data_IF_543820743558
#
_entry.id   IF_543820743558
#
_cell.length_a   1.000
_cell.length_b   1.000
_cell.length_c   1.000
_cell.angle_alpha   90.00
_cell.angle_beta   90.00
_cell.angle_gamma   90.00
#
_symmetry.space_group_name_H-M   'P 1'
#
loop_
_entity.id
_entity.type
_entity.pdbx_description
1 polymer ?
#
# COMPACT_ATOMS: atom_id res chain seq x y z
N UNK A 1 55.39 7.27 -55.97
CA UNK A 1 54.58 7.16 -54.52
C UNK A 1 53.00 6.13 -55.07
N UNK A 2 53.18 4.62 -54.69
CA UNK A 2 51.84 3.45 -55.12
C UNK A 2 50.21 3.99 -54.75
N UNK A 3 49.93 4.71 -54.70
CA UNK A 3 48.41 4.60 -54.22
C UNK A 3 47.70 3.93 -54.01
N UNK A 4 47.66 2.96 -52.58
CA UNK A 4 47.02 2.06 -52.20
C UNK A 4 45.54 2.43 -52.58
N UNK A 5 44.61 1.45 -53.27
CA UNK A 5 43.54 1.03 -53.56
C UNK A 5 42.26 1.23 -52.26
N UNK A 6 41.19 1.75 -52.56
CA UNK A 6 40.80 2.59 -51.35
C UNK A 6 39.83 1.34 -51.30
N UNK A 7 39.35 0.65 -52.54
CA UNK A 7 37.93 -0.21 -52.44
C UNK A 7 37.89 -1.11 -51.77
N UNK A 8 38.63 -1.64 -51.31
CA UNK A 8 38.72 -2.91 -49.85
C UNK A 8 38.16 -2.23 -48.83
N UNK A 9 39.01 -1.22 -48.32
CA UNK A 9 38.65 -0.69 -47.23
C UNK A 9 36.76 -0.30 -47.34
N UNK A 10 36.68 0.45 -48.72
CA UNK A 10 34.96 1.08 -48.94
C UNK A 10 33.97 0.16 -48.88
N UNK A 11 34.20 -1.28 -49.37
CA UNK A 11 33.64 -2.65 -49.62
C UNK A 11 32.94 -2.61 -47.73
N UNK A 12 34.67 -3.37 -46.90
CA UNK A 12 34.40 -3.31 -45.67
C UNK A 12 33.56 -2.60 -45.08
N UNK A 13 33.66 -1.22 -45.08
CA UNK A 13 32.94 -0.24 -44.54
C UNK A 13 31.42 -0.70 -44.59
N UNK A 14 30.65 -0.61 -46.02
CA UNK A 14 29.43 -0.90 -46.54
C UNK A 14 29.12 -2.10 -45.87
N UNK A 15 29.83 -3.29 -45.87
CA UNK A 15 29.32 -4.18 -45.38
C UNK A 15 29.19 -4.35 -44.02
N UNK A 16 29.76 -3.55 -43.05
CA UNK A 16 30.08 -3.24 -41.89
C UNK A 16 28.61 -2.60 -41.39
N UNK A 17 28.53 -1.94 -42.23
CA UNK A 17 27.50 -0.53 -42.06
C UNK A 17 25.69 -1.27 -42.08
N UNK A 18 25.93 -2.20 -43.28
CA UNK A 18 24.95 -3.03 -43.50
C UNK A 18 24.48 -3.88 -42.38
N UNK A 19 25.33 -4.42 -41.85
CA UNK A 19 25.50 -5.59 -40.99
C UNK A 19 25.12 -5.01 -39.68
N UNK A 20 25.71 -3.81 -39.59
CA UNK A 20 25.28 -3.43 -38.23
C UNK A 20 23.80 -2.42 -38.09
N UNK A 21 23.17 -2.27 -38.85
CA UNK A 21 22.02 -1.11 -39.13
C UNK A 21 20.75 -2.67 -39.36
N UNK A 22 21.13 -3.71 -39.93
CA UNK A 22 20.28 -4.84 -39.96
C UNK A 22 20.03 -5.86 -38.60
N UNK A 23 21.37 -5.85 -37.93
CA UNK A 23 21.05 -5.96 -36.14
C UNK A 23 21.04 -5.20 -35.64
N UNK A 24 20.74 -3.65 -35.31
CA UNK A 24 20.16 -2.75 -35.01
C UNK A 24 18.83 -2.54 -35.34
N UNK A 25 18.17 -2.95 -36.21
CA UNK A 25 16.96 -2.84 -36.90
C UNK A 25 16.04 -4.50 -36.24
N UNK A 26 17.01 -5.45 -36.00
CA UNK A 26 16.54 -6.75 -35.55
C UNK A 26 16.36 -7.02 -34.05
N UNK A 27 17.01 -5.84 -33.66
CA UNK A 27 17.22 -5.87 -32.04
C UNK A 27 16.00 -5.02 -31.59
N UNK A 28 16.00 -3.40 -32.34
CA UNK A 28 14.66 -2.54 -32.32
C UNK A 28 13.69 -3.09 -32.12
N UNK A 29 13.32 -4.56 -32.99
CA UNK A 29 11.85 -4.94 -33.20
C UNK A 29 11.69 -6.02 -32.46
N UNK A 30 12.89 -6.53 -31.81
CA UNK A 30 12.72 -7.27 -30.63
C UNK A 30 12.50 -6.99 -29.43
N UNK A 31 13.10 -5.54 -29.10
CA UNK A 31 12.64 -4.75 -28.14
C UNK A 31 10.77 -4.53 -27.59
N UNK A 32 10.86 -3.81 -28.83
CA UNK A 32 9.61 -3.39 -29.24
C UNK A 32 8.82 -4.31 -29.04
N UNK A 33 8.64 -5.83 -29.38
CA UNK A 33 7.83 -7.12 -29.10
C UNK A 33 6.86 -6.55 -29.91
N UNK A 34 6.48 -6.04 -30.68
CA UNK A 34 5.89 -6.00 -32.13
C UNK A 34 6.08 -7.43 -32.55
N UNK A 35 5.42 -8.61 -31.79
CA UNK A 35 5.37 -9.72 -32.72
C UNK A 35 4.93 -9.73 -34.05
N UNK A 36 5.91 -9.94 -34.67
CA UNK A 36 5.29 -10.32 -36.34
C UNK A 36 4.36 -11.51 -36.30
N UNK A 37 2.61 -11.18 -36.22
CA UNK A 37 2.04 -11.96 -35.90
C UNK A 37 0.45 -11.07 -36.53
N UNK A 38 -0.01 -11.98 -37.04
CA UNK A 38 -1.23 -11.41 -37.30
C UNK A 38 -2.38 -11.20 -36.00
N UNK A 39 -2.71 -10.12 -36.06
CA UNK A 39 -3.57 -9.71 -34.76
C UNK A 39 -4.79 -8.09 -35.65
N UNK A 40 -5.76 -8.45 -34.77
CA UNK A 40 -7.06 -7.82 -34.20
C UNK A 40 -7.02 -6.75 -33.31
N UNK A 41 -6.88 -5.22 -33.91
CA UNK A 41 -7.64 -4.08 -32.56
C UNK A 41 -9.15 -4.24 -32.66
N UNK A 42 -8.90 -3.58 -31.57
CA UNK A 42 -10.06 -3.23 -30.32
C UNK A 42 -9.93 -1.89 -29.86
N UNK A 43 -11.02 -1.17 -29.30
CA UNK A 43 -10.85 -0.07 -28.74
C UNK A 43 -11.46 -0.16 -26.55
N UNK A 44 -11.16 -0.09 -25.75
CA UNK A 44 -11.86 -0.06 -25.09
C UNK A 44 -11.79 1.86 -24.26
N UNK A 45 -13.06 1.85 -23.73
CA UNK A 45 -12.85 3.21 -23.37
C UNK A 45 -13.38 3.13 -21.19
N UNK A 46 -12.30 4.01 -20.75
CA UNK A 46 -12.04 3.75 -19.49
C UNK A 46 -12.10 5.26 -18.81
N UNK A 47 -12.86 5.45 -17.68
CA UNK A 47 -12.81 6.71 -16.75
C UNK A 47 -11.60 6.88 -16.43
N UNK A 48 -10.39 6.16 -16.03
CA UNK A 48 -8.93 6.66 -16.13
C UNK A 48 -7.88 5.63 -16.57
N UNK A 49 -7.09 5.83 -17.12
CA UNK A 49 -6.16 5.21 -17.73
C UNK A 49 -5.04 5.27 -17.48
N UNK A 50 -4.74 6.42 -15.95
CA UNK A 50 -3.15 6.64 -15.49
C UNK A 50 -2.74 5.51 -15.74
N UNK A 51 -1.34 6.01 -15.91
CA UNK A 51 0.01 5.00 -15.69
C UNK A 51 0.26 4.28 -16.96
N UNK A 52 -0.89 3.89 -17.70
CA UNK A 52 -1.10 2.95 -19.06
C UNK A 52 -0.48 3.46 -20.36
N UNK A 53 0.35 2.83 -21.13
CA UNK A 53 1.52 3.50 -21.98
C UNK A 53 1.27 2.21 -23.19
N UNK A 54 1.57 3.25 -24.53
CA UNK A 54 2.00 2.41 -25.36
C UNK A 54 3.04 1.00 -25.42
N UNK A 55 2.96 0.26 -25.69
CA UNK A 55 3.64 -1.07 -25.91
C UNK A 55 2.85 -2.66 -24.35
N UNK A 56 2.39 -1.67 -23.43
CA UNK A 56 1.67 -2.31 -22.49
C UNK A 56 1.41 -3.55 -22.69
N UNK A 57 1.11 -4.82 -22.32
CA UNK A 57 0.93 -6.15 -22.12
C UNK A 57 -0.69 -6.09 -22.29
N UNK A 58 -1.24 -6.82 -23.39
CA UNK A 58 -2.88 -7.14 -22.78
C UNK A 58 -2.66 -8.41 -23.07
N UNK A 59 -3.87 -9.06 -21.80
CA UNK A 59 -3.81 -10.31 -20.80
C UNK A 59 -4.97 -10.82 -20.81
N UNK A 60 -5.01 -12.42 -21.02
CA UNK A 60 -6.21 -12.79 -21.07
C UNK A 60 -5.85 -14.03 -19.80
N UNK A 61 -6.32 -14.32 -18.66
CA UNK A 61 -6.25 -15.25 -17.84
C UNK A 61 -4.68 -14.95 -17.22
N UNK A 62 -4.08 -13.77 -17.56
CA UNK A 62 -2.86 -13.73 -16.96
C UNK A 62 -1.47 -13.93 -18.52
N UNK A 63 -2.75 -14.46 -19.07
CA UNK A 63 -1.18 -14.75 -20.44
C UNK A 63 -1.07 -13.78 -21.33
N UNK A 64 -0.23 -13.34 -22.22
CA UNK A 64 -0.07 -12.31 -22.94
C UNK A 64 -0.50 -12.50 -24.42
N UNK A 65 -1.60 -11.81 -24.56
CA UNK A 65 -2.47 -12.31 -25.97
C UNK A 65 -2.10 -10.89 -27.11
N UNK A 66 -1.87 -9.90 -26.61
CA UNK A 66 -1.97 -8.57 -27.12
C UNK A 66 -1.24 -7.26 -26.84
N UNK A 67 -1.20 -6.22 -27.01
CA UNK A 67 -0.59 -4.73 -26.34
C UNK A 67 -0.93 -4.00 -26.92
N UNK A 68 -1.39 -2.77 -26.07
CA UNK A 68 -1.53 -1.63 -26.10
C UNK A 68 -0.78 -1.36 -27.33
N UNK A 69 -1.72 0.03 -28.29
CA UNK A 69 -1.41 0.58 -29.37
C UNK A 69 -0.73 1.93 -28.98
N UNK A 70 -2.27 2.82 -28.54
CA UNK A 70 -2.13 4.10 -28.43
C UNK A 70 -2.87 4.17 -27.00
N UNK A 71 -3.16 5.57 -26.40
CA UNK A 71 -4.03 6.11 -25.17
C UNK A 71 -4.28 7.27 -25.58
N UNK A 72 -5.61 7.79 -25.96
CA UNK A 72 -6.25 8.68 -26.39
C UNK A 72 -7.20 9.71 -25.43
N UNK A 73 -7.05 11.15 -25.27
CA UNK A 73 -8.71 11.11 -24.60
C UNK A 73 -9.61 11.37 -25.42
N UNK A 74 -10.56 10.55 -26.02
CA UNK A 74 -11.98 10.81 -25.96
C UNK A 74 -12.99 11.44 -25.27
N UNK A 75 -13.98 12.51 -26.09
CA UNK A 75 -15.15 13.08 -25.40
C UNK A 75 -14.95 13.72 -23.95
N UNK A 76 -13.40 14.15 -24.21
CA UNK A 76 -12.70 15.44 -23.32
C UNK A 76 -12.20 14.85 -22.07
N UNK A 77 -13.17 13.63 -21.37
CA UNK A 77 -12.97 13.30 -20.08
C UNK A 77 -12.86 11.48 -20.51
N UNK A 78 -12.53 10.91 -21.47
CA UNK A 78 -12.54 9.49 -21.45
C UNK A 78 -11.21 9.07 -22.02
N UNK A 79 -10.79 8.23 -21.60
CA UNK A 79 -9.74 7.64 -21.87
C UNK A 79 -10.18 6.66 -23.04
N UNK A 80 -9.49 6.76 -24.22
CA UNK A 80 -10.13 5.29 -25.47
C UNK A 80 -8.58 5.09 -25.70
N UNK A 81 -8.53 3.85 -25.40
CA UNK A 81 -7.62 3.24 -25.69
C UNK A 81 -7.67 2.01 -26.62
N UNK A 82 -6.93 1.93 -27.62
CA UNK A 82 -6.55 1.04 -28.99
C UNK A 82 -5.51 0.00 -28.60
N UNK A 83 -5.97 -1.01 -28.91
CA UNK A 83 -5.14 -2.78 -28.70
C UNK A 83 -5.66 -3.65 -29.46
N UNK A 84 -4.16 -4.58 -30.03
CA UNK A 84 -4.28 -5.44 -30.58
C UNK A 84 -4.50 -6.59 -29.61
N UNK A 85 -5.09 -7.54 -30.47
CA UNK A 85 -4.82 -9.05 -29.40
C UNK A 85 -4.45 -10.26 -30.62
N UNK A 86 -4.17 -10.98 -30.57
CA UNK A 86 -3.48 -12.34 -31.60
C UNK A 86 -4.62 -12.78 -32.01
N UNK A 87 -4.89 -12.89 -33.66
CA UNK A 87 -5.99 -13.67 -34.01
C UNK A 87 -6.89 -15.24 -33.69
N UNK A 88 -5.48 -15.87 -33.21
CA UNK A 88 -5.85 -17.26 -32.50
C UNK A 88 -6.52 -16.95 -31.27
N UNK A 89 -6.95 -15.72 -30.73
CA UNK A 89 -8.05 -15.32 -29.52
C UNK A 89 -9.10 -14.77 -30.13
N UNK A 90 -10.19 -15.46 -29.78
CA UNK A 90 -11.51 -14.79 -29.90
C UNK A 90 -12.03 -14.09 -28.86
N UNK A 91 -12.26 -12.85 -28.69
CA UNK A 91 -12.98 -12.33 -27.70
C UNK A 91 -14.49 -12.44 -27.60
N UNK A 92 -15.11 -13.06 -26.64
CA UNK A 92 -16.70 -13.39 -25.82
C UNK A 92 -17.26 -11.64 -26.72
N UNK A 93 -18.32 -12.27 -27.20
CA UNK A 93 -19.29 -10.78 -27.39
C UNK A 93 -19.24 -9.72 -25.98
N UNK A 94 -19.17 -10.46 -24.66
CA UNK A 94 -19.57 -9.96 -23.33
C UNK A 94 -18.20 -9.53 -23.11
N UNK A 95 -17.06 -9.67 -23.71
CA UNK A 95 -15.45 -8.70 -22.78
C UNK A 95 -15.63 -7.74 -22.27
N UNK A 96 -15.07 -8.00 -20.81
CA UNK A 96 -14.83 -7.19 -20.35
C UNK A 96 -13.50 -6.34 -19.91
N UNK A 97 -13.15 -5.53 -20.29
CA UNK A 97 -11.29 -5.01 -19.84
C UNK A 97 -11.58 -4.53 -18.50
N UNK A 98 -10.35 -4.72 -18.27
CA UNK A 98 -9.31 -3.80 -16.85
C UNK A 98 -8.17 -3.46 -16.85
N UNK A 99 -7.97 -2.33 -16.04
CA UNK A 99 -6.55 -1.57 -16.64
C UNK A 99 -5.87 -2.97 -14.57
N UNK A 100 -4.86 -3.53 -14.87
CA UNK A 100 -4.51 -3.75 -13.72
C UNK A 100 -2.74 -3.60 -13.45
N UNK A 101 -2.35 -4.00 -12.66
CA UNK A 101 -0.99 -3.60 -12.09
C UNK A 101 -0.23 -4.65 -12.44
N UNK A 102 1.03 -4.60 -13.51
CA UNK A 102 1.92 -5.61 -13.55
C UNK A 102 3.19 -6.38 -12.05
N UNK A 103 2.99 -4.86 -11.67
CA UNK A 103 4.14 -5.42 -10.43
C UNK A 103 4.16 -3.89 -9.64
N UNK A 104 4.67 -4.20 -8.36
CA UNK A 104 4.98 -2.91 -7.74
C UNK A 104 5.89 -1.88 -8.20
N UNK A 105 6.62 -1.56 -9.16
CA UNK A 105 7.13 -0.56 -9.67
C UNK A 105 6.17 0.13 -10.26
N UNK A 106 4.66 -0.07 -10.83
CA UNK A 106 3.23 0.48 -11.42
C UNK A 106 3.79 0.78 -12.85
N UNK A 107 4.07 -0.71 -13.46
CA UNK A 107 3.74 -1.07 -14.72
C UNK A 107 1.98 -1.56 -14.56
N UNK A 108 1.44 -1.09 -15.71
CA UNK A 108 0.13 -1.92 -16.02
C UNK A 108 0.10 -2.63 -17.43
N UNK A 109 -1.01 -3.27 -17.11
CA UNK A 109 -1.74 -4.05 -18.19
C UNK A 109 -2.97 -3.81 -18.47
N UNK A 110 -3.38 -4.65 -19.58
CA UNK A 110 -5.13 -4.48 -19.72
C UNK A 110 -5.04 -6.61 -19.66
N UNK A 111 -6.25 -6.53 -18.56
CA UNK A 111 -6.81 -7.98 -18.18
C UNK A 111 -8.34 -7.75 -18.76
N UNK A 112 -8.50 -8.88 -20.11
CA UNK A 112 -9.80 -9.13 -20.81
C UNK A 112 -9.99 -10.37 -19.96
N UNK A 113 -10.96 -10.18 -19.74
CA UNK A 113 -12.15 -11.10 -19.48
C UNK A 113 -13.57 -11.54 -19.76
N UNK A 114 -14.21 -12.58 -19.62
CA UNK A 114 -15.45 -12.83 -20.12
C UNK A 114 -16.77 -12.07 -19.17
N UNK A 115 -17.05 -11.04 -19.23
CA UNK A 115 -18.68 -10.76 -18.75
C UNK A 115 -19.70 -11.70 -18.75
N UNK A 116 -21.13 -11.00 -17.98
CA UNK A 116 -22.30 -12.03 -18.29
C UNK A 116 -22.87 -11.63 -19.51
N UNK A 117 -23.49 -12.70 -20.40
CA UNK A 117 -23.51 -12.67 -21.56
C UNK A 117 -23.72 -13.84 -22.24
N UNK A 118 -23.96 -13.44 -23.94
CA UNK A 118 -23.90 -15.16 -24.55
C UNK A 118 -23.06 -15.67 -24.79
N UNK A 119 -23.17 -17.20 -24.75
CA UNK A 119 -21.61 -17.98 -24.86
C UNK A 119 -21.69 -18.21 -26.42
N UNK A 120 -20.53 -17.87 -26.89
CA UNK A 120 -20.32 -18.67 -28.52
C UNK A 120 -20.65 -17.24 -29.52
N UNK A 121 -20.93 -15.87 -29.17
CA UNK A 121 -20.85 -15.14 -29.39
C UNK A 121 -19.29 -14.16 -29.52
N UNK A 122 -18.80 -13.70 -31.09
CA UNK A 122 -17.61 -13.34 -30.94
C UNK A 122 -17.70 -11.49 -31.25
N UNK A 123 -16.78 -11.08 -30.16
CA UNK A 123 -16.57 -9.35 -30.20
C UNK A 123 -15.97 -8.74 -31.86
N UNK A 124 -16.47 -8.24 -32.59
CA UNK A 124 -15.92 -8.24 -33.68
C UNK A 124 -15.05 -7.13 -33.81
N UNK A 125 -14.13 -7.02 -34.61
CA UNK A 125 -12.43 -6.46 -34.58
C UNK A 125 -12.87 -5.01 -34.97
N UNK A 126 -12.49 -4.54 -34.28
CA UNK A 126 -12.35 -2.58 -34.46
C UNK A 126 -13.45 -2.19 -33.18
N UNK A 127 -14.43 -2.91 -32.58
CA UNK A 127 -15.53 -2.62 -31.77
C UNK A 127 -14.74 -1.70 -30.83
N UNK A 128 -15.64 -1.19 -30.15
CA UNK A 128 -15.09 -0.37 -28.83
C UNK A 128 -16.15 -1.61 -27.92
N UNK A 129 -14.88 -1.75 -26.62
CA UNK A 129 -15.34 -1.72 -25.27
C UNK A 129 -16.26 -0.87 -24.74
N UNK A 130 -17.42 -0.36 -24.21
CA UNK A 130 -17.87 0.51 -23.51
C UNK A 130 -17.60 0.73 -22.03
N UNK A 131 -17.85 2.01 -21.68
CA UNK A 131 -17.49 2.15 -20.20
C UNK A 131 -18.37 1.39 -19.00
N UNK A 132 -19.55 0.98 -19.43
CA UNK A 132 -20.09 0.31 -18.67
C UNK A 132 -19.67 -1.66 -18.66
N UNK A 133 -18.17 -2.04 -19.27
CA UNK A 133 -17.71 -3.27 -19.26
C UNK A 133 -16.27 -2.65 -19.29
N UNK A 134 -15.84 -1.77 -18.84
CA UNK A 134 -14.68 -1.47 -18.59
C UNK A 134 -13.98 -1.24 -17.29
N UNK A 135 -13.05 -1.67 -16.37
CA UNK A 135 -13.26 -1.61 -15.14
C UNK A 135 -11.27 -0.23 -15.20
N UNK A 136 -11.68 1.18 -14.82
CA UNK A 136 -10.33 1.96 -14.65
C UNK A 136 -9.59 1.36 -14.07
N UNK A 137 -8.12 1.72 -13.68
CA UNK A 137 -7.34 1.32 -12.90
C UNK A 137 -7.44 2.04 -11.54
N UNK A 138 -7.07 1.05 -10.74
CA UNK A 138 -6.83 0.99 -8.75
C UNK A 138 -5.90 2.38 -9.13
N UNK A 139 -6.90 3.51 -8.06
CA UNK A 139 -5.97 4.27 -7.50
C UNK A 139 -4.81 4.06 -6.22
N UNK A 140 -4.01 3.37 -6.52
CA UNK A 140 -3.00 3.00 -5.39
C UNK A 140 -2.76 4.37 -4.25
N UNK A 141 -3.00 5.22 -5.19
CA UNK A 141 -2.57 6.94 -4.08
C UNK A 141 -3.67 7.07 -2.81
N UNK A 142 -4.83 6.85 -3.56
CA UNK A 142 -6.04 6.99 -2.62
C UNK A 142 -6.05 5.73 -1.85
N UNK A 143 -5.84 4.55 -2.49
CA UNK A 143 -5.65 3.48 -1.55
C UNK A 143 -4.78 3.70 -0.17
N UNK A 144 -3.17 4.05 -0.29
CA UNK A 144 -2.13 4.11 0.13
C UNK A 144 -2.47 5.06 1.21
N UNK A 145 -3.32 6.50 0.83
CA UNK A 145 -3.95 7.41 1.54
C UNK A 145 -4.55 6.86 2.94
N UNK A 146 -5.96 6.38 2.71
CA UNK A 146 -6.86 5.09 3.48
C UNK A 146 -6.11 4.40 4.25
N UNK A 147 -4.54 3.83 3.54
CA UNK A 147 -4.36 2.65 4.81
C UNK A 147 -2.81 3.33 5.47
N UNK A 148 -2.86 4.90 5.46
CA UNK A 148 -1.45 5.44 6.10
C UNK A 148 -1.33 5.36 7.35
N UNK A 149 -2.62 5.46 8.56
CA UNK A 149 -2.71 5.13 10.12
C UNK A 149 -2.14 3.77 10.33
N UNK A 150 -2.03 2.75 8.75
CA UNK A 150 -1.73 1.50 9.43
C UNK A 150 -0.05 1.28 9.08
N UNK A 151 0.16 1.96 7.93
CA UNK A 151 1.56 1.75 7.99
C UNK A 151 2.78 2.82 8.58
N UNK A 152 2.07 3.88 9.05
CA UNK A 152 2.90 4.40 10.07
C UNK A 152 3.63 3.73 11.34
N UNK A 153 3.07 2.07 11.88
CA UNK A 153 3.88 1.99 12.25
C UNK A 153 4.20 0.46 12.15
N UNK A 154 4.86 0.48 10.68
CA UNK A 154 5.02 -0.80 9.78
C UNK A 154 6.69 -0.49 9.39
N UNK A 155 7.53 -1.68 9.77
CA UNK A 155 8.75 -1.27 8.68
C UNK A 155 8.98 -1.26 7.46
N UNK A 156 9.70 -0.65 6.48
CA UNK A 156 10.09 -0.43 5.33
C UNK A 156 9.72 -2.11 4.20
N UNK A 157 10.08 -2.93 4.32
CA UNK A 157 10.12 -4.27 3.89
C UNK A 157 7.94 -4.66 4.26
N UNK A 158 7.77 -4.86 5.40
CA UNK A 158 6.15 -5.09 6.11
C UNK A 158 5.14 -4.32 4.91
N UNK A 159 5.65 -3.16 4.71
CA UNK A 159 4.55 -2.08 3.95
C UNK A 159 4.68 -2.32 2.49
N UNK A 160 5.96 -3.05 1.97
CA UNK A 160 5.73 -3.17 0.37
C UNK A 160 4.84 -4.84 0.24
N UNK A 161 5.54 -5.67 1.24
CA UNK A 161 4.30 -7.10 0.91
C UNK A 161 3.44 -6.86 1.48
N UNK A 162 2.94 -5.67 2.60
CA UNK A 162 0.95 -5.57 3.09
C UNK A 162 0.54 -4.75 1.74
N UNK A 163 0.88 -3.89 1.02
CA UNK A 163 1.09 -3.40 -0.17
C UNK A 163 0.56 -4.19 -1.57
N UNK A 164 1.54 -5.13 -1.93
CA UNK A 164 1.37 -5.55 -2.73
C UNK A 164 0.16 -7.38 -2.73
N UNK A 165 0.25 -7.26 -1.21
CA UNK A 165 -0.85 -8.26 -0.96
C UNK A 165 -2.03 -7.88 -1.32
N UNK A 166 -2.62 -6.60 -0.37
CA UNK A 166 -3.79 -6.00 -0.65
C UNK A 166 -3.96 -5.37 -2.24
N UNK A 167 -3.51 -5.00 -3.03
CA UNK A 167 -3.27 -4.81 -4.30
C UNK A 167 -3.49 -6.53 -5.25
N UNK A 168 -3.38 -7.08 -5.08
CA UNK A 168 -3.21 -8.53 -5.67
C UNK A 168 -4.76 -8.71 -5.36
N UNK A 169 -5.37 -8.95 -4.20
CA UNK A 169 -6.74 -8.99 -3.44
C UNK A 169 -7.82 -8.01 -4.35
N UNK A 170 -7.80 -7.29 -3.79
CA UNK A 170 -8.46 -6.02 -4.85
C UNK A 170 -8.82 -6.16 -5.86
N UNK A 171 -7.94 -6.59 -6.53
CA UNK A 171 -7.47 -7.00 -8.25
C UNK A 171 -8.61 -8.53 -8.65
N UNK A 172 -8.45 -8.77 -7.77
CA UNK A 172 -9.42 -10.38 -7.97
C UNK A 172 -8.00 -11.00 -8.29
N UNK A 173 -6.40 -11.17 -8.00
CA UNK A 173 -5.54 -12.19 -8.29
C UNK A 173 -5.01 -12.20 -6.55
N UNK A 174 -5.96 -12.15 -5.45
CA UNK A 174 -5.50 -12.93 -4.35
C UNK A 174 -5.39 -14.24 -3.94
N UNK A 175 -5.15 -15.42 -4.42
CA UNK A 175 -4.60 -16.68 -4.14
C UNK A 175 -5.71 -17.37 -3.43
N UNK A 176 -7.03 -17.91 -3.99
CA UNK A 176 -7.56 -18.91 -3.30
C UNK A 176 -6.98 -19.36 -2.15
N UNK A 177 -7.52 -19.79 -1.21
CA UNK A 177 -7.31 -19.78 0.19
C UNK A 177 -6.00 -20.57 0.74
N UNK A 178 -5.48 -21.41 0.19
CA UNK A 178 -4.21 -21.64 0.00
C UNK A 178 -3.06 -20.41 0.44
N UNK A 179 -3.04 -19.32 -0.29
CA UNK A 179 -2.16 -18.33 0.37
C UNK A 179 -2.18 -17.88 1.86
N UNK A 180 -3.11 -17.82 2.45
CA UNK A 180 -3.74 -17.81 3.78
C UNK A 180 -3.41 -18.98 4.86
N UNK A 181 -3.09 -20.15 4.27
CA UNK A 181 -2.96 -21.54 4.35
C UNK A 181 -1.45 -21.14 4.42
N UNK A 182 -0.46 -20.69 3.55
CA UNK A 182 0.63 -20.87 3.58
C UNK A 182 1.18 -19.76 4.99
N UNK A 183 0.68 -19.08 5.32
CA UNK A 183 1.16 -18.26 6.05
C UNK A 183 0.71 -18.27 7.92
N UNK A 184 0.01 -19.27 8.07
CA UNK A 184 -0.60 -20.01 8.36
C UNK A 184 0.69 -21.00 9.19
N UNK A 185 1.55 -22.02 8.23
CA UNK A 185 2.29 -22.43 7.93
C UNK A 185 3.44 -22.07 8.35
N UNK A 186 4.25 -20.91 8.35
CA UNK A 186 5.34 -20.30 8.66
C UNK A 186 5.46 -19.60 10.15
N UNK A 187 3.80 -19.57 10.82
CA UNK A 187 3.96 -19.13 12.21
C UNK A 187 3.64 -20.29 13.03
N UNK A 188 3.90 -21.37 12.49
CA UNK A 188 3.67 -22.94 13.46
C UNK A 188 5.46 -23.54 13.02
N UNK A 189 6.43 -22.83 12.55
CA UNK A 189 8.16 -23.11 12.63
C UNK A 189 8.47 -23.02 14.36
N UNK A 190 7.64 -22.20 15.12
CA UNK A 190 8.76 -22.52 16.79
C UNK A 190 7.76 -23.10 17.41
N UNK A 191 7.38 -24.46 17.05
CA UNK A 191 6.83 -25.46 17.94
C UNK A 191 7.04 -27.13 17.35
N UNK A 192 8.02 -26.83 17.06
CA UNK A 192 8.88 -28.56 16.26
C UNK A 192 9.89 -28.46 17.27
N UNK A 193 9.63 -28.30 18.72
CA UNK A 193 11.10 -28.93 19.88
C UNK A 193 10.06 -29.48 21.03
N UNK A 194 9.60 -30.62 20.88
CA UNK A 194 8.88 -31.24 21.98
C UNK A 194 8.81 -33.00 21.60
N UNK A 195 9.41 -33.22 20.96
CA UNK A 195 9.12 -34.78 20.80
C UNK A 195 9.34 -35.44 22.33
N UNK A 196 9.53 -35.14 23.08
CA UNK A 196 9.46 -35.72 24.90
C UNK A 196 7.99 -35.77 25.50
N UNK A 197 6.91 -35.08 24.95
CA UNK A 197 5.27 -35.08 25.29
C UNK A 197 4.99 -37.03 24.99
N UNK A 198 4.97 -36.83 23.21
CA UNK A 198 4.15 -37.87 23.28
C UNK A 198 5.19 -39.67 23.73
N UNK A 199 5.96 -39.79 24.52
CA UNK A 199 6.24 -40.72 25.24
C UNK A 199 5.32 -40.87 27.07
N UNK A 200 5.25 -39.56 27.47
CA UNK A 200 4.41 -39.62 28.87
C UNK A 200 3.10 -39.78 28.56
N UNK A 201 2.22 -39.85 27.50
CA UNK A 201 0.55 -39.69 27.16
C UNK A 201 0.81 -41.06 27.52
N UNK A 202 1.71 -42.18 26.74
CA UNK A 202 1.39 -43.56 26.24
C UNK A 202 1.55 -44.28 28.04
N UNK A 203 2.41 -43.55 28.65
CA UNK A 203 2.60 -44.18 29.83
C UNK A 203 1.36 -44.01 31.16
N UNK A 204 0.82 -42.93 30.89
CA UNK A 204 -1.06 -42.30 31.67
C UNK A 204 -1.76 -43.42 30.94
N UNK A 205 -1.87 -43.95 29.76
CA UNK A 205 -3.29 -44.46 29.53
C UNK A 205 -3.06 -45.98 29.94
N UNK A 206 -1.97 -46.41 30.19
CA UNK A 206 -1.90 -47.94 31.01
C UNK A 206 -2.51 -47.86 32.72
N UNK A 207 -1.81 -46.68 33.01
CA UNK A 207 -3.06 -46.66 34.88
C UNK A 207 -4.14 -46.49 34.58
N UNK A 208 -4.85 -45.87 33.50
CA UNK A 208 -6.67 -45.38 33.65
C UNK A 208 -7.15 -46.25 33.03
N UNK A 209 -6.14 -47.74 32.21
CA UNK A 209 -7.07 -48.79 32.40
C UNK A 209 -7.02 -49.75 33.31
N UNK A 210 -6.70 -49.39 34.24
CA UNK A 210 -6.35 -50.37 35.51
C UNK A 210 -7.34 -49.98 36.30
N UNK A 211 -7.68 -48.73 36.03
CA UNK A 211 -8.87 -47.85 37.11
C UNK A 211 -10.00 -48.38 37.02
N UNK A 212 -10.25 -48.32 35.54
CA UNK A 212 -11.37 -48.60 34.75
C UNK A 212 -12.13 -50.30 35.23
N UNK A 213 -11.11 -51.13 35.78
CA UNK A 213 -11.13 -52.87 36.06
C UNK A 213 -11.77 -53.26 37.24
N UNK A 214 -12.28 -51.88 37.91
CA UNK A 214 -12.62 -52.09 39.53
C UNK A 214 -14.34 -51.36 40.24
N UNK A 215 -14.47 -50.93 38.99
CA UNK A 215 -15.70 -50.27 39.43
C UNK A 215 -17.27 -50.62 38.22
N UNK A 216 -17.38 -51.87 38.67
CA UNK A 216 -18.73 -52.36 38.89
C UNK A 216 -20.05 -52.12 39.92
N UNK A 217 -20.14 -51.20 39.33
CA UNK A 217 -21.22 -49.89 40.36
C UNK A 217 -21.99 -48.59 39.77
N UNK A 218 -21.89 -48.09 38.98
CA UNK A 218 -21.76 -47.04 38.09
C UNK A 218 -22.74 -46.75 37.25
N UNK A 219 -23.94 -47.54 36.94
CA UNK A 219 -24.84 -47.46 36.37
C UNK A 219 -26.07 -46.16 36.55
N UNK A 220 -26.27 -46.81 38.17
CA UNK A 220 -27.62 -45.70 38.45
C UNK A 220 -27.35 -44.26 38.91
N UNK A 221 -25.88 -43.89 39.06
CA UNK A 221 -25.86 -42.79 39.39
C UNK A 221 -25.66 -41.50 37.70
N UNK A 222 -25.88 -42.27 37.19
CA UNK A 222 -25.89 -41.43 35.52
C UNK A 222 -27.16 -40.85 34.98
N UNK A 223 -28.37 -41.27 36.27
CA UNK A 223 -29.45 -41.33 36.06
C UNK A 223 -29.84 -39.72 36.49
N UNK A 224 -29.54 -39.85 37.86
CA UNK A 224 -29.62 -39.02 39.14
C UNK A 224 -28.93 -37.57 38.39
N UNK A 225 -27.92 -37.72 37.67
CA UNK A 225 -27.27 -36.75 37.58
C UNK A 225 -27.78 -35.88 36.47
N UNK A 226 -28.39 -36.61 35.45
CA UNK A 226 -29.09 -36.30 34.11
C UNK A 226 -30.19 -35.22 34.95
N UNK A 227 -30.82 -36.41 35.80
CA UNK A 227 -32.44 -35.30 36.54
C UNK A 227 -32.33 -34.01 37.38
N UNK A 228 -30.82 -34.14 37.76
CA UNK A 228 -30.37 -32.51 38.74
C UNK A 228 -29.68 -31.83 37.80
N UNK A 229 -29.13 -31.96 36.34
CA UNK A 229 -28.59 -31.11 35.27
C UNK A 229 -30.19 -30.76 34.90
N UNK A 230 -31.31 -31.16 34.60
CA UNK A 230 -32.43 -30.24 33.89
C UNK A 230 -33.34 -29.44 34.98
N UNK A 231 -33.34 -30.19 36.58
CA UNK A 231 -33.56 -28.65 37.59
C UNK A 231 -32.79 -27.67 37.42
N UNK A 232 -31.49 -28.00 37.31
CA UNK A 232 -30.59 -26.72 37.40
C UNK A 232 -31.06 -25.51 36.23
N UNK A 233 -30.96 -26.37 34.81
CA UNK A 233 -31.28 -25.35 33.71
C UNK A 233 -32.47 -24.48 33.70
N UNK A 234 -33.32 -25.31 34.35
CA UNK A 234 -34.57 -24.61 34.52
C UNK A 234 -34.06 -22.94 35.95
N UNK A 235 -33.80 -22.86 36.50
CA UNK A 235 -33.29 -21.71 37.48
C UNK A 235 -32.56 -21.19 36.89
N UNK A 236 -31.63 -20.97 35.78
CA UNK A 236 -30.57 -19.94 35.47
C UNK A 236 -31.33 -18.87 34.39
N UNK A 237 -32.06 -18.66 34.90
CA UNK A 237 -32.90 -17.37 34.03
C UNK A 237 -32.80 -15.87 34.05
N UNK A 238 -31.31 -15.92 35.13
CA UNK A 238 -30.62 -14.55 35.84
C UNK A 238 -29.76 -14.03 34.69
N UNK A 239 -28.51 -15.44 34.72
CA UNK A 239 -26.80 -14.95 33.87
C UNK A 239 -27.83 -14.68 32.44
N UNK A 240 -28.79 -15.32 31.89
CA UNK A 240 -29.19 -14.75 30.17
C UNK A 240 -29.46 -13.39 30.29
N UNK A 241 -30.25 -12.77 31.15
CA UNK A 241 -30.83 -11.84 31.68
C UNK A 241 -29.55 -10.45 31.68
N UNK A 242 -28.69 -10.87 32.60
CA UNK A 242 -27.60 -10.36 32.56
C UNK A 242 -26.34 -10.49 31.65
N UNK A 243 -26.38 -11.05 30.34
CA UNK A 243 -25.70 -11.57 29.29
C UNK A 243 -26.46 -9.99 28.56
N UNK A 244 -27.76 -10.37 28.46
CA UNK A 244 -28.47 -9.27 27.72
C UNK A 244 -28.35 -7.20 27.69
N UNK A 245 -28.28 -7.62 28.94
CA UNK A 245 -28.07 -6.28 30.00
C UNK A 245 -26.59 -5.62 29.58
N UNK A 246 -25.76 -6.77 29.33
CA UNK A 246 -24.18 -6.36 29.50
C UNK A 246 -24.03 -5.93 27.81
N UNK A 247 -25.05 -6.81 27.18
CA UNK A 247 -24.42 -6.13 25.40
C UNK A 247 -25.15 -5.04 25.25
N UNK A 248 -26.12 -4.50 26.13
CA UNK A 248 -26.90 -2.84 26.01
C UNK A 248 -25.96 -2.14 26.27
N UNK A 249 -25.22 -2.29 27.64
CA UNK A 249 -24.21 -1.21 28.23
C UNK A 249 -23.12 -1.21 27.31
N UNK A 250 -22.68 -2.10 26.60
CA UNK A 250 -21.15 -2.20 26.14
C UNK A 250 -21.71 -1.30 24.54
N UNK A 251 -23.44 -1.46 24.13
CA UNK A 251 -23.53 -0.43 22.97
C UNK A 251 -23.30 0.88 23.24
N UNK A 252 -23.91 1.23 24.17
CA UNK A 252 -23.74 2.52 25.09
C UNK A 252 -22.30 2.80 25.37
N UNK A 253 -21.58 2.32 25.77
CA UNK A 253 -20.45 3.09 25.92
C UNK A 253 -19.26 3.21 24.85
N UNK A 254 -19.64 2.30 23.92
CA UNK A 254 -19.29 2.36 22.10
C UNK A 254 -19.50 3.56 21.52
N UNK A 255 -20.65 3.99 21.75
CA UNK A 255 -21.71 4.80 21.31
C UNK A 255 -21.18 6.28 22.24
N UNK A 256 -21.03 6.25 23.54
CA UNK A 256 -19.99 7.25 24.49
C UNK A 256 -18.93 7.31 23.89
N UNK A 257 -17.92 6.65 23.70
CA UNK A 257 -16.47 6.93 23.12
C UNK A 257 -16.85 7.52 22.01
N UNK A 258 -17.79 7.04 20.95
CA UNK A 258 -17.64 7.66 19.37
C UNK A 258 -17.74 9.44 19.81
N UNK A 259 -18.87 9.65 20.67
CA UNK A 259 -19.45 11.21 20.86
C UNK A 259 -18.38 11.64 21.46
N UNK A 260 -17.87 11.92 22.40
CA UNK A 260 -16.71 12.15 23.78
C UNK A 260 -15.34 12.04 23.09
N UNK A 261 -15.25 11.05 21.43
CA UNK A 261 -13.82 11.02 21.49
C UNK A 261 -13.98 11.94 20.29
N UNK A 262 -15.18 12.83 19.88
CA UNK A 262 -15.19 13.44 18.54
C UNK A 262 -14.97 15.03 19.11
N UNK A 263 -15.13 15.38 20.09
CA UNK A 263 -14.66 16.73 20.50
C UNK A 263 -13.28 17.05 20.90
N UNK A 264 -12.83 16.48 21.58
CA UNK A 264 -10.95 16.20 21.75
C UNK A 264 -10.38 16.04 20.24
N UNK A 265 -10.89 15.57 19.27
CA UNK A 265 -10.06 15.22 18.05
C UNK A 265 -10.49 16.37 17.15
N UNK A 266 -11.92 17.30 17.49
CA UNK A 266 -12.07 18.31 16.73
C UNK A 266 -10.89 19.47 17.05
N UNK A 267 -10.91 19.98 18.54
CA UNK A 267 -10.49 20.76 19.10
C UNK A 267 -8.68 20.26 18.87
N UNK A 268 -8.03 19.09 18.86
CA UNK A 268 -6.43 19.05 18.44
C UNK A 268 -6.71 19.31 16.79
N UNK A 269 -7.45 19.01 15.97
CA UNK A 269 -7.37 19.40 14.41
C UNK A 269 -7.48 20.72 14.15
N UNK A 270 -8.50 21.84 15.19
CA UNK A 270 -8.28 23.05 14.99
C UNK A 270 -7.14 23.75 15.54
N UNK A 271 -6.44 23.27 16.62
CA UNK A 271 -4.99 23.59 16.73
C UNK A 271 -4.21 23.63 16.24
N UNK A 272 -3.75 22.31 15.75
CA UNK A 272 -2.95 21.93 14.53
C UNK A 272 -3.27 22.78 13.23
N UNK A 273 -4.29 22.82 13.11
CA UNK A 273 -4.42 24.06 11.84
C UNK A 273 -4.14 25.88 12.39
N UNK A 274 -4.47 25.64 13.57
CA UNK A 274 -3.84 27.03 14.10
C UNK A 274 -1.89 27.14 13.91
N UNK A 275 -1.75 26.24 14.24
CA UNK A 275 0.10 25.61 14.77
C UNK A 275 0.02 26.36 12.79
N UNK A 276 -0.04 25.00 11.90
CA UNK A 276 0.15 25.28 10.64
C UNK A 276 -0.22 26.55 9.89
N UNK A 277 -0.79 27.52 10.64
CA UNK A 277 -1.94 28.91 9.91
C UNK A 277 -0.71 29.77 10.53
N UNK A 278 -0.36 29.98 12.00
CA UNK A 278 0.72 30.81 12.07
C UNK A 278 2.21 30.54 11.48
N UNK A 279 2.70 29.13 11.64
CA UNK A 279 4.06 28.47 10.49
C UNK A 279 3.81 28.86 9.14
N UNK A 280 2.63 29.23 8.34
CA UNK A 280 2.94 29.59 6.95
C UNK A 280 2.58 31.02 6.93
N UNK A 281 1.93 31.87 7.71
CA UNK A 281 2.30 33.27 7.67
C UNK A 281 3.46 34.00 7.80
N UNK A 282 4.49 33.23 8.50
CA UNK A 282 5.30 33.33 9.24
C UNK A 282 6.90 32.80 8.62
N UNK A 283 5.90 32.08 7.61
CA UNK A 283 7.21 31.32 6.57
C UNK A 283 8.53 32.51 6.08
N UNK A 284 7.72 33.74 5.66
CA UNK A 284 8.93 35.07 4.98
C UNK A 284 10.00 34.69 6.14
N UNK A 285 9.71 35.26 7.43
CA UNK A 285 10.14 35.65 8.43
C UNK A 285 11.32 34.16 8.91
N UNK A 286 10.84 32.98 8.98
CA UNK A 286 11.49 32.08 9.09
C UNK A 286 12.86 31.88 8.13
N UNK A 287 12.34 31.87 7.26
CA UNK A 287 13.06 32.21 5.94
C UNK A 287 14.12 32.82 5.68
N UNK A 288 13.95 34.12 6.14
CA UNK A 288 14.55 35.41 6.35
C UNK A 288 15.55 35.53 7.71
N UNK A 289 15.11 34.90 8.88
CA UNK A 289 15.98 34.30 9.88
C UNK A 289 16.80 33.14 9.27
N UNK A 290 16.45 32.09 8.66
CA UNK A 290 17.47 30.97 8.04
C UNK A 290 18.58 31.57 7.35
N UNK A 291 18.26 32.49 6.33
CA UNK A 291 19.34 32.92 5.45
C UNK A 291 19.95 33.66 6.10
N UNK A 292 19.96 34.91 6.77
CA UNK A 292 20.57 35.98 7.91
C UNK A 292 21.07 35.39 8.50
N UNK A 293 20.78 34.17 9.24
CA UNK A 293 21.74 33.46 10.43
C UNK A 293 23.17 33.68 10.33
N UNK A 294 23.34 32.39 8.84
CA UNK A 294 24.80 32.16 8.77
C UNK A 294 25.46 33.03 8.59
N UNK A 295 25.31 34.34 7.72
CA UNK A 295 25.92 35.78 7.55
C UNK A 295 26.64 36.40 8.95
N UNK A 296 25.20 36.32 9.69
CA UNK A 296 25.24 36.74 11.13
C UNK A 296 26.22 36.34 11.96
N UNK A 297 26.20 35.21 12.01
CA UNK A 297 26.96 34.18 12.84
C UNK A 297 28.52 33.65 12.13
N UNK A 298 28.57 34.00 10.55
CA UNK A 298 30.32 34.64 10.00
C UNK A 298 30.22 35.85 10.52
N UNK A 299 29.81 37.05 10.83
CA UNK A 299 30.06 38.14 10.84
C UNK A 299 30.68 38.04 11.96
N UNK A 300 29.82 37.42 13.66
CA UNK A 300 30.07 37.51 15.12
C UNK A 300 31.42 36.55 14.86
N UNK A 301 31.89 35.59 14.16
CA UNK A 301 32.97 34.20 14.05
C UNK A 301 33.57 34.97 13.67
N UNK A 302 34.13 36.37 11.97
CA UNK A 302 35.28 37.04 12.18
C UNK A 302 35.32 37.90 13.00
N UNK A 303 34.12 38.47 14.17
CA UNK A 303 34.79 39.09 14.80
C UNK A 303 35.74 38.15 15.94
N UNK A 304 35.41 37.18 16.31
CA UNK A 304 35.98 36.39 17.26
C UNK A 304 37.42 35.63 16.44
N UNK A 305 37.48 35.66 15.05
CA UNK A 305 38.79 34.39 14.68
C UNK A 305 39.92 35.32 14.59
N UNK A 306 39.57 36.92 15.06
CA UNK A 306 41.54 37.90 15.16
C UNK A 306 41.52 38.12 16.36
N UNK A 307 42.11 37.18 16.95
CA UNK A 307 43.04 37.47 18.27
C UNK A 307 41.71 37.60 19.70
N UNK A 308 42.24 37.43 20.95
CA UNK A 308 41.80 37.44 21.99
C UNK A 308 41.36 38.62 22.71
N UNK A 309 41.44 39.86 21.95
CA UNK A 309 41.16 41.29 22.57
C UNK A 309 39.66 41.55 23.15
N UNK A 310 38.67 40.49 22.40
CA UNK A 310 37.18 40.74 22.85
C UNK A 310 36.66 39.54 23.31
N UNK A 311 35.84 39.49 24.38
CA UNK A 311 35.05 38.43 25.24
C UNK A 311 33.84 38.91 25.19
N UNK A 312 33.11 38.25 24.05
CA UNK A 312 31.81 38.35 23.73
C UNK A 312 30.92 37.45 24.95
N UNK A 313 29.95 38.67 25.56
CA UNK A 313 29.08 37.47 26.44
C UNK A 313 27.71 37.90 25.83
N UNK A 314 26.67 36.96 26.12
CA UNK A 314 25.32 36.93 25.61
C UNK A 314 24.93 37.62 26.94
N UNK A 315 24.70 38.75 27.23
CA UNK A 315 24.12 39.12 28.47
C UNK A 315 22.35 39.06 28.60
N UNK A 316 21.81 39.53 27.96
CA UNK A 316 20.33 39.65 27.71
C UNK A 316 19.90 38.90 26.12
N UNK A 317 18.88 38.49 26.03
CA UNK A 317 18.16 38.14 24.93
C UNK A 317 16.59 38.22 25.02
N UNK A 318 16.41 39.28 24.66
CA UNK A 318 14.95 39.81 24.23
C UNK A 318 14.13 39.16 23.18
N UNK A 319 13.10 38.81 23.75
CA UNK A 319 11.68 38.27 22.37
C UNK A 319 10.29 39.01 22.56
N UNK A 320 10.32 40.28 21.44
CA UNK A 320 9.14 40.79 21.84
C UNK A 320 8.45 40.24 20.54
N UNK A 321 6.73 41.19 20.56
CA UNK A 321 6.22 40.98 19.53
C UNK A 321 5.20 39.36 19.20
N UNK A 322 5.60 39.01 21.00
CA UNK A 322 4.71 37.10 20.29
C UNK A 322 3.94 37.65 22.15
N UNK A 323 2.14 37.14 21.43
CA UNK A 323 1.59 36.77 22.36
C UNK A 323 0.66 35.67 22.12
N UNK A 324 0.74 34.95 23.63
CA UNK A 324 0.30 34.00 23.95
C UNK A 324 -1.17 34.19 24.07
N UNK A 325 -1.81 32.74 23.68
CA UNK A 325 -3.30 32.41 23.05
C UNK A 325 -4.19 32.16 24.00
N UNK A 326 -3.42 31.74 25.42
CA UNK A 326 -3.90 31.53 27.25
C UNK A 326 -3.79 33.06 28.14
N UNK A 327 -3.38 34.36 26.85
CA UNK A 327 -3.13 35.46 28.18
C UNK A 327 -1.91 35.54 29.24
N UNK A 328 -1.29 34.49 28.92
CA UNK A 328 -0.36 34.37 29.89
C UNK A 328 1.13 35.31 29.49
N UNK A 329 1.83 35.45 29.92
CA UNK A 329 3.21 37.01 29.55
C UNK A 329 3.75 36.19 29.07
N UNK A 330 4.35 36.64 28.05
CA UNK A 330 5.29 36.32 26.91
C UNK A 330 7.09 35.54 27.19
N UNK A 331 7.37 35.26 27.54
CA UNK A 331 8.70 34.18 28.05
C UNK A 331 9.78 35.36 27.88
N UNK A 332 10.16 36.19 29.00
CA UNK A 332 10.92 37.25 28.88
C UNK A 332 12.08 37.17 28.83
N UNK A 333 13.01 36.52 28.29
CA UNK A 333 14.21 36.29 27.71
C UNK A 333 14.79 35.77 29.05
N UNK A 334 16.57 35.59 29.11
CA UNK A 334 16.98 34.84 29.89
C UNK A 334 17.58 36.14 30.74
N UNK A 335 16.84 36.23 32.23
CA UNK A 335 17.53 36.57 33.32
C UNK A 335 19.51 36.96 33.39
N UNK A 336 19.58 38.09 33.74
CA UNK A 336 20.96 38.51 33.75
C UNK A 336 21.41 37.94 35.15
N UNK A 337 21.97 36.66 34.80
CA UNK A 337 22.68 36.03 36.98
C UNK A 337 24.24 36.70 36.96
N UNK A 338 24.92 36.92 35.95
CA UNK A 338 26.23 37.52 35.93
C UNK A 338 27.02 39.04 35.57
N UNK A 339 27.66 39.09 37.40
CA UNK A 339 27.93 40.55 37.45
C UNK A 339 28.38 41.55 36.39
N UNK A 340 29.13 40.58 35.38
CA UNK A 340 29.20 41.24 34.15
C UNK A 340 28.67 41.82 33.41
N UNK A 341 27.48 41.32 33.76
CA UNK A 341 26.21 41.72 32.64
C UNK A 341 25.24 43.08 32.92
N UNK A 342 25.59 43.51 34.63
CA UNK A 342 24.75 44.11 35.70
C UNK A 342 25.01 45.95 35.60
N UNK A 343 25.95 46.22 34.21
CA UNK A 343 26.36 47.37 33.90
C UNK A 343 25.70 48.41 33.48
#
# INVERSE_FOLDING_TARGET
MKRRSIAGPLAKSIVFIVVTSLATTVLALSIANTGVGDTRSYKARFTDATGLIVGDSVRVAGVKVGQVESVRVADRRVAEVSFSVRKSKKLPASVTASIKYLNMVGQRYIDLDQGAGPVGESFAPGSTIPLSRTTPALDLTQLFNGFQPLFEGLSPPDVNELAGSIVQVLQGEGGTVDSILQHVGSLTGTVAAKDKVIGEVIKNLNSVLKTVNDREAGFNDLVDTLQALVTGFAGDRKPLGEAVTAMGALTTVTADLFEDGRKPLKDDIKQLGRLSGNLADNTPKIENFLQKTPAKMEAISRLTSYGSWLNLYLCEAKVSGVTTSDGSTPPTGIEITQPRCLS
#
